data_IF_475332448472
#
_entry.id   IF_475332448472
#
_cell.length_a   1.000
_cell.length_b   1.000
_cell.length_c   1.000
_cell.angle_alpha   90.00
_cell.angle_beta   90.00
_cell.angle_gamma   90.00
#
_symmetry.space_group_name_H-M   'P 1'
#
loop_
_entity.id
_entity.type
_entity.pdbx_description
1 polymer ?
#
# COMPACT_ATOMS: atom_id res chain seq x y z
N UNK A 1 20.80 -56.57 31.51
CA UNK A 1 19.17 -57.25 32.03
C UNK A 1 18.68 -56.18 32.60
N UNK A 2 17.51 -56.03 31.72
CA UNK A 2 16.25 -56.70 31.71
C UNK A 2 14.93 -56.77 32.37
N UNK A 3 14.83 -56.13 32.27
CA UNK A 3 13.24 -55.53 33.22
C UNK A 3 12.18 -54.81 32.08
N UNK A 4 11.46 -55.31 31.67
CA UNK A 4 10.19 -55.29 30.98
C UNK A 4 9.01 -54.39 31.95
N UNK A 5 8.88 -53.11 31.74
CA UNK A 5 7.67 -52.64 32.41
C UNK A 5 6.31 -52.34 31.28
N UNK A 6 5.09 -53.50 31.75
CA UNK A 6 3.88 -53.91 31.23
C UNK A 6 3.11 -52.10 32.19
N UNK A 7 2.84 -51.33 30.94
CA UNK A 7 1.92 -50.14 30.81
C UNK A 7 0.54 -50.62 30.18
N UNK A 8 -0.57 -50.89 30.77
CA UNK A 8 -1.92 -50.69 29.89
C UNK A 8 -2.38 -49.99 29.09
N UNK A 9 -2.77 -49.77 27.87
CA UNK A 9 -3.53 -49.13 26.95
C UNK A 9 -5.30 -48.76 28.24
N UNK A 10 -5.62 -47.55 27.77
CA UNK A 10 -6.63 -47.42 28.30
C UNK A 10 -6.96 -46.27 27.10
N UNK A 11 -8.24 -47.20 26.31
CA UNK A 11 -8.97 -45.96 25.34
C UNK A 11 -10.16 -45.48 25.90
N UNK A 12 -10.10 -43.90 25.62
CA UNK A 12 -11.36 -43.00 26.19
C UNK A 12 -11.03 -42.23 24.84
N UNK A 13 -12.33 -42.09 23.72
CA UNK A 13 -14.20 -42.10 24.24
C UNK A 13 -14.08 -41.03 23.64
N UNK A 14 -14.51 -40.97 22.69
CA UNK A 14 -15.28 -40.05 21.47
C UNK A 14 -16.39 -39.83 22.02
N UNK A 15 -16.69 -38.62 22.79
CA UNK A 15 -18.21 -37.94 23.15
C UNK A 15 -18.85 -37.22 21.53
N UNK A 16 -19.24 -37.62 21.02
CA UNK A 16 -20.43 -36.51 19.89
C UNK A 16 -21.08 -35.90 20.81
N UNK A 17 -21.34 -35.15 20.66
CA UNK A 17 -22.33 -34.26 21.47
C UNK A 17 -23.03 -33.42 20.15
N UNK A 18 -23.86 -33.71 19.85
CA UNK A 18 -25.07 -33.42 18.66
C UNK A 18 -25.42 -32.20 19.55
N UNK A 19 -25.42 -31.02 19.30
CA UNK A 19 -26.29 -29.82 19.63
C UNK A 19 -27.14 -29.47 18.50
N UNK A 20 -28.11 -29.56 18.94
CA UNK A 20 -29.57 -29.59 18.13
C UNK A 20 -30.02 -27.74 18.01
N UNK A 21 -29.74 -27.27 16.90
CA UNK A 21 -29.89 -26.01 16.52
C UNK A 21 -31.72 -25.82 16.11
N UNK A 22 -32.91 -25.54 16.75
CA UNK A 22 -34.57 -25.08 16.81
C UNK A 22 -34.39 -23.72 16.21
N UNK A 23 -34.37 -23.73 15.27
CA UNK A 23 -34.97 -22.39 14.10
C UNK A 23 -36.20 -21.85 15.05
N UNK A 24 -35.88 -20.69 16.07
CA UNK A 24 -37.02 -20.09 16.21
C UNK A 24 -36.91 -18.72 15.30
N UNK A 25 -38.54 -18.44 14.65
CA UNK A 25 -38.41 -17.68 13.96
C UNK A 25 -39.07 -16.39 14.91
N UNK A 26 -38.13 -15.47 15.15
CA UNK A 26 -38.77 -14.42 15.87
C UNK A 26 -39.56 -13.23 14.93
N UNK A 27 -40.59 -13.03 14.41
CA UNK A 27 -41.24 -11.98 13.96
C UNK A 27 -41.39 -11.05 14.65
N UNK A 28 -40.96 -9.51 14.39
CA UNK A 28 -40.93 -8.64 15.18
C UNK A 28 -41.64 -7.29 14.33
N UNK A 29 -43.09 -7.41 14.55
CA UNK A 29 -44.24 -6.34 13.77
C UNK A 29 -43.61 -5.19 14.61
N UNK A 30 -43.53 -4.05 13.68
CA UNK A 30 -43.69 -2.39 13.82
C UNK A 30 -44.95 -1.90 13.80
N UNK A 31 -45.65 -1.91 15.02
CA UNK A 31 -46.44 -0.95 15.39
C UNK A 31 -46.17 0.47 14.21
N UNK A 32 -47.92 1.21 14.00
CA UNK A 32 -47.40 2.57 13.34
C UNK A 32 -47.81 2.84 14.34
N UNK A 33 -47.21 4.37 15.17
CA UNK A 33 -47.45 4.92 15.73
C UNK A 33 -47.91 6.39 14.96
N UNK A 34 -48.76 6.98 14.93
CA UNK A 34 -49.44 8.28 14.35
C UNK A 34 -49.07 9.39 15.19
N UNK A 35 -48.24 10.46 14.90
CA UNK A 35 -48.28 11.57 16.31
C UNK A 35 -48.06 12.98 14.74
N UNK A 36 -49.43 13.59 15.62
CA UNK A 36 -49.82 14.77 14.69
C UNK A 36 -48.83 15.63 15.20
N UNK A 37 -48.42 16.57 13.95
CA UNK A 37 -48.33 18.37 14.19
C UNK A 37 -46.98 18.95 14.30
N UNK A 38 -46.37 19.94 13.55
CA UNK A 38 -47.09 20.98 13.06
C UNK A 38 -45.70 21.53 12.05
N UNK A 39 -46.05 21.66 10.66
CA UNK A 39 -45.35 22.47 10.06
C UNK A 39 -44.76 24.12 10.62
N UNK A 40 -43.81 24.56 10.53
CA UNK A 40 -42.91 25.85 10.40
C UNK A 40 -41.92 25.67 9.12
N UNK A 41 -42.26 26.37 8.48
CA UNK A 41 -41.12 26.26 6.78
C UNK A 41 -40.40 27.53 7.19
N UNK A 42 -39.05 27.01 7.31
CA UNK A 42 -38.12 28.33 6.32
C UNK A 42 -37.05 27.73 5.69
N UNK A 43 -36.92 28.39 4.58
CA UNK A 43 -35.83 28.22 3.45
C UNK A 43 -34.19 28.08 4.46
N UNK A 44 -33.49 27.13 3.99
CA UNK A 44 -32.23 27.18 3.56
C UNK A 44 -32.17 26.87 2.11
N UNK A 45 -31.48 28.17 1.52
CA UNK A 45 -30.66 27.76 0.18
C UNK A 45 -29.41 27.10 0.30
N UNK A 46 -29.36 25.72 -0.22
CA UNK A 46 -28.47 24.94 -0.91
C UNK A 46 -27.45 25.71 -1.99
N UNK A 47 -26.43 26.31 -1.89
CA UNK A 47 -25.59 26.66 -3.36
C UNK A 47 -24.26 25.95 -3.33
N UNK A 48 -24.43 25.34 -4.48
CA UNK A 48 -23.41 24.47 -4.37
C UNK A 48 -22.33 25.24 -5.04
N UNK A 49 -21.26 25.03 -4.26
CA UNK A 49 -20.10 25.77 -4.88
C UNK A 49 -19.49 24.38 -5.75
N UNK A 50 -19.08 24.48 -6.87
CA UNK A 50 -18.49 23.91 -8.30
C UNK A 50 -16.98 24.65 -8.69
N UNK A 51 -16.17 24.24 -7.95
CA UNK A 51 -14.24 24.43 -8.12
C UNK A 51 -13.93 23.98 -9.42
N UNK A 52 -14.13 24.82 -10.45
CA UNK A 52 -13.35 24.09 -11.34
C UNK A 52 -11.87 25.20 -11.59
N UNK A 53 -11.51 24.39 -11.85
CA UNK A 53 -10.28 24.84 -11.44
C UNK A 53 -9.44 25.13 -13.24
N UNK A 54 -9.38 26.71 -13.79
CA UNK A 54 -9.09 26.67 -15.14
C UNK A 54 -7.58 27.41 -15.38
N UNK A 55 -6.51 26.82 -15.40
CA UNK A 55 -5.29 27.66 -15.87
C UNK A 55 -5.00 28.21 -16.89
N UNK A 56 -5.20 29.43 -16.66
CA UNK A 56 -4.88 30.55 -17.84
C UNK A 56 -3.47 30.88 -17.71
N UNK A 57 -2.99 30.96 -18.62
CA UNK A 57 -1.42 31.27 -19.31
C UNK A 57 -1.43 32.41 -19.54
N UNK A 58 -1.29 33.33 -19.09
CA UNK A 58 -0.72 34.91 -19.71
C UNK A 58 0.09 35.03 -20.43
N UNK A 59 -0.10 35.26 -21.96
CA UNK A 59 1.22 36.27 -22.29
C UNK A 59 0.80 37.11 -23.24
N UNK A 60 1.38 38.24 -23.85
CA UNK A 60 1.00 39.60 -24.12
C UNK A 60 1.30 39.59 -25.35
N UNK A 61 0.54 40.03 -26.07
CA UNK A 61 0.60 41.07 -27.47
C UNK A 61 1.37 41.44 -28.39
N UNK A 62 1.32 41.45 -29.56
CA UNK A 62 2.43 41.84 -30.53
C UNK A 62 2.11 41.74 -32.01
N UNK A 63 1.11 42.24 -32.57
CA UNK A 63 1.27 42.99 -33.85
C UNK A 63 1.15 42.01 -35.63
N UNK A 64 -0.89 42.42 -36.01
CA UNK A 64 -1.13 43.17 -37.23
C UNK A 64 -0.81 42.32 -38.35
N UNK A 65 -2.25 42.31 -38.96
CA UNK A 65 -3.00 42.05 -40.44
C UNK A 65 -1.98 41.49 -41.30
N UNK A 66 -2.87 41.07 -42.72
CA UNK A 66 -4.46 41.20 -43.08
C UNK A 66 -4.72 39.93 -44.04
N UNK A 67 -6.11 40.05 -44.00
CA UNK A 67 -6.65 40.13 -45.49
C UNK A 67 -6.35 39.11 -46.30
N UNK A 68 -7.25 38.33 -47.09
CA UNK A 68 -8.78 37.86 -47.14
C UNK A 68 -8.79 37.01 -48.19
N UNK A 69 -9.68 35.45 -47.76
CA UNK A 69 -11.13 35.34 -48.65
C UNK A 69 -10.65 34.87 -49.88
N UNK A 70 -11.57 33.70 -50.50
CA UNK A 70 -12.90 33.49 -50.64
C UNK A 70 -13.22 32.35 -51.06
N UNK A 71 -13.86 30.77 -50.27
CA UNK A 71 -14.37 29.70 -51.15
C UNK A 71 -14.42 29.16 -52.04
N UNK A 72 -14.88 28.02 -52.38
CA UNK A 72 -16.07 27.11 -52.16
C UNK A 72 -16.15 25.94 -52.87
N UNK A 73 -16.02 24.45 -52.09
CA UNK A 73 -17.00 23.89 -52.00
C UNK A 73 -16.93 23.29 -53.17
N UNK A 74 -16.52 21.27 -52.64
CA UNK A 74 -17.61 20.30 -52.81
C UNK A 74 -17.51 19.57 -54.48
N UNK A 75 -17.86 18.36 -54.58
CA UNK A 75 -17.64 16.88 -53.63
C UNK A 75 -18.27 15.87 -54.89
N UNK A 76 -16.79 14.57 -54.54
CA UNK A 76 -17.79 13.14 -54.89
C UNK A 76 -17.55 12.94 -55.80
N UNK A 77 -17.06 11.60 -55.75
CA UNK A 77 -16.91 10.19 -56.28
C UNK A 77 -16.67 8.95 -57.57
N UNK A 78 -15.75 8.04 -57.84
CA UNK A 78 -16.32 7.11 -58.23
C UNK A 78 -15.99 6.64 -59.83
N UNK A 79 -15.52 5.66 -60.51
CA UNK A 79 -15.21 4.06 -59.94
C UNK A 79 -14.28 4.07 -61.27
N UNK A 80 -14.06 2.94 -60.94
CA UNK A 80 -12.90 1.47 -62.06
C UNK A 80 -13.95 1.23 -63.20
N UNK A 81 -12.46 1.07 -64.00
CA UNK A 81 -12.30 -0.11 -64.80
C UNK A 81 -11.11 -0.38 -65.83
N UNK A 82 -10.66 -1.96 -66.04
CA UNK A 82 -9.76 -2.88 -65.91
C UNK A 82 -9.58 -2.92 -67.81
N UNK A 83 -8.20 -3.76 -67.56
CA UNK A 83 -8.24 -4.83 -68.75
C UNK A 83 -6.91 -4.73 -70.30
N UNK A 84 -5.90 -5.23 -70.24
CA UNK A 84 -5.49 -6.14 -71.02
C UNK A 84 -4.36 -6.38 -72.33
N UNK A 85 -3.96 -6.08 -72.62
CA UNK A 85 -2.40 -6.78 -73.15
C UNK A 85 -3.03 -7.53 -74.80
N UNK A 86 -1.73 -7.35 -76.11
CA UNK A 86 -1.25 -8.41 -76.10
C UNK A 86 -0.13 -8.22 -77.28
N UNK A 87 0.68 -9.00 -77.64
CA UNK A 87 2.17 -9.34 -78.45
C UNK A 87 2.25 -9.24 -80.27
N UNK A 88 3.40 -8.48 -80.86
CA UNK A 88 3.71 -9.55 -81.59
C UNK A 88 5.10 -9.09 -82.20
N UNK A 89 5.63 -10.13 -82.71
CA UNK A 89 7.35 -10.48 -83.55
C UNK A 89 7.85 -9.30 -84.63
N UNK A 90 8.78 -9.11 -84.65
CA UNK A 90 9.52 -9.07 -86.09
C UNK A 90 10.65 -10.09 -86.17
N UNK A 91 11.44 -10.21 -87.18
CA UNK A 91 12.16 -11.39 -87.61
C UNK A 91 13.44 -11.14 -88.65
N UNK A 92 14.33 -11.34 -88.95
CA UNK A 92 15.52 -11.94 -89.78
C UNK A 92 16.65 -11.49 -89.28
N UNK A 93 18.21 -11.98 -89.49
CA UNK A 93 18.59 -12.34 -90.47
C UNK A 93 19.98 -12.79 -90.11
N UNK A 94 20.70 -14.17 -90.71
CA UNK A 94 21.76 -15.05 -90.06
C UNK A 94 23.41 -14.65 -90.41
N UNK A 95 24.16 -14.56 -90.18
CA UNK A 95 25.70 -14.99 -91.14
C UNK A 95 26.62 -15.44 -89.84
N UNK A 96 27.30 -17.03 -89.98
CA UNK A 96 28.02 -17.87 -88.97
C UNK A 96 29.35 -17.33 -89.20
N UNK A 97 29.90 -17.89 -88.13
CA UNK A 97 31.31 -18.10 -88.52
C UNK A 97 31.89 -18.82 -87.15
N UNK A 98 32.12 -20.29 -87.14
CA UNK A 98 32.02 -21.76 -86.09
C UNK A 98 33.66 -21.53 -85.24
N UNK A 99 33.12 -21.38 -84.16
CA UNK A 99 34.17 -21.62 -83.26
C UNK A 99 34.01 -23.02 -82.67
N UNK A 100 35.32 -23.92 -82.34
CA UNK A 100 35.32 -25.44 -81.94
C UNK A 100 34.69 -24.71 -80.84
N UNK A 101 33.94 -26.75 -80.85
CA UNK A 101 32.98 -27.09 -79.71
C UNK A 101 33.92 -27.03 -78.23
N UNK A 102 34.85 -27.80 -78.49
CA UNK A 102 35.88 -27.83 -77.12
C UNK A 102 36.05 -26.68 -76.23
N UNK A 103 36.21 -25.80 -76.28
CA UNK A 103 36.37 -24.39 -75.45
C UNK A 103 35.05 -23.84 -74.77
N UNK A 104 34.19 -24.18 -75.58
CA UNK A 104 32.66 -23.43 -75.39
C UNK A 104 32.65 -24.23 -73.73
N UNK A 105 32.65 -25.97 -73.71
CA UNK A 105 32.50 -26.76 -72.86
C UNK A 105 33.34 -26.07 -71.55
N UNK A 106 34.24 -26.22 -71.84
CA UNK A 106 34.97 -25.79 -70.21
C UNK A 106 34.53 -24.32 -69.56
N UNK A 107 34.71 -23.25 -70.87
CA UNK A 107 34.01 -21.96 -70.13
C UNK A 107 32.56 -22.02 -69.69
N UNK A 108 32.09 -22.82 -70.19
CA UNK A 108 30.25 -23.28 -69.74
C UNK A 108 30.11 -24.01 -68.33
N UNK A 109 31.10 -24.85 -68.40
CA UNK A 109 31.36 -25.52 -66.99
C UNK A 109 31.99 -24.97 -66.05
N UNK A 110 32.88 -24.05 -65.93
CA UNK A 110 33.63 -22.39 -65.37
C UNK A 110 32.11 -21.81 -64.72
N UNK A 111 31.28 -21.16 -65.90
CA UNK A 111 30.61 -20.26 -65.59
C UNK A 111 29.04 -20.71 -65.10
N UNK A 112 28.74 -21.98 -64.91
CA UNK A 112 27.55 -22.95 -64.73
C UNK A 112 28.08 -22.99 -63.52
N UNK A 113 29.70 -23.78 -62.78
CA UNK A 113 30.00 -23.74 -61.70
C UNK A 113 30.16 -22.83 -60.68
N UNK A 114 30.70 -21.22 -61.06
CA UNK A 114 30.45 -20.04 -61.07
C UNK A 114 29.34 -19.32 -60.81
N UNK A 115 27.93 -19.77 -61.48
CA UNK A 115 26.67 -19.25 -61.21
C UNK A 115 25.53 -20.19 -60.36
N UNK A 116 25.98 -21.32 -60.30
CA UNK A 116 25.14 -22.36 -59.49
C UNK A 116 26.21 -22.06 -57.90
N UNK A 117 26.86 -21.49 -57.78
CA UNK A 117 28.09 -21.24 -56.25
C UNK A 117 27.08 -20.78 -54.97
N UNK A 118 26.28 -19.38 -56.02
CA UNK A 118 25.76 -18.85 -54.77
C UNK A 118 24.37 -18.59 -55.17
N UNK A 119 23.40 -19.76 -54.70
CA UNK A 119 22.16 -19.94 -54.44
C UNK A 119 22.05 -21.23 -53.03
N UNK A 120 23.02 -21.12 -52.39
CA UNK A 120 22.70 -22.15 -51.32
C UNK A 120 21.90 -21.54 -50.53
N UNK A 121 20.45 -21.42 -50.89
CA UNK A 121 19.73 -20.96 -49.43
C UNK A 121 20.48 -21.36 -48.48
N UNK A 122 21.12 -20.67 -47.71
CA UNK A 122 21.62 -21.41 -46.39
C UNK A 122 20.46 -21.36 -45.50
N UNK A 123 19.91 -22.69 -44.96
CA UNK A 123 19.17 -23.50 -43.88
C UNK A 123 19.13 -22.57 -42.83
N UNK A 124 18.91 -21.30 -42.75
CA UNK A 124 19.32 -20.37 -41.41
C UNK A 124 18.18 -21.47 -40.56
N UNK A 125 18.96 -22.04 -39.55
CA UNK A 125 18.52 -22.51 -38.26
C UNK A 125 18.70 -22.02 -37.32
N UNK A 126 17.57 -21.94 -35.95
CA UNK A 126 17.87 -20.95 -35.27
C UNK A 126 17.78 -19.38 -35.21
N UNK A 127 18.64 -18.53 -34.23
CA UNK A 127 18.29 -17.51 -34.26
C UNK A 127 19.41 -16.53 -35.52
N UNK A 128 18.25 -15.78 -36.14
CA UNK A 128 18.85 -14.63 -37.02
C UNK A 128 18.20 -13.40 -36.87
N UNK A 129 19.39 -12.23 -36.62
CA UNK A 129 18.83 -10.92 -36.78
C UNK A 129 19.22 -10.05 -38.06
N UNK A 130 18.39 -9.35 -38.41
CA UNK A 130 18.47 -8.30 -40.24
C UNK A 130 18.05 -6.97 -39.54
N UNK A 131 18.99 -5.87 -39.11
CA UNK A 131 18.27 -4.89 -39.11
C UNK A 131 17.82 -4.24 -38.02
N UNK A 132 18.46 -4.96 -37.20
CA UNK A 132 17.87 -5.09 -35.78
C UNK A 132 16.56 -5.74 -35.00
N UNK A 133 16.05 -6.54 -36.16
CA UNK A 133 14.90 -7.43 -36.02
C UNK A 133 15.21 -9.46 -35.76
N UNK A 134 14.88 -9.94 -34.76
CA UNK A 134 14.82 -10.91 -34.48
C UNK A 134 14.23 -11.73 -35.15
N UNK A 135 14.48 -13.17 -35.61
CA UNK A 135 13.88 -14.24 -36.16
C UNK A 135 14.28 -15.53 -35.87
N UNK A 136 13.67 -16.26 -35.69
CA UNK A 136 14.22 -17.78 -35.31
C UNK A 136 13.51 -18.56 -36.62
N UNK A 137 14.19 -19.52 -37.10
CA UNK A 137 13.89 -20.84 -37.74
C UNK A 137 13.70 -21.97 -37.55
N UNK A 138 13.23 -23.11 -37.57
CA UNK A 138 13.34 -24.33 -37.17
C UNK A 138 12.96 -25.11 -38.74
N UNK A 139 13.76 -25.38 -39.77
CA UNK A 139 13.11 -25.68 -41.20
C UNK A 139 12.52 -24.45 -42.04
N UNK A 140 11.84 -24.13 -41.20
CA UNK A 140 11.02 -22.48 -41.50
C UNK A 140 11.21 -21.51 -40.67
N UNK A 141 10.18 -20.39 -41.04
CA UNK A 141 10.61 -19.04 -40.09
C UNK A 141 9.06 -19.52 -39.35
N UNK A 142 9.76 -19.29 -37.66
CA UNK A 142 8.76 -19.34 -36.58
C UNK A 142 7.78 -18.08 -36.63
N UNK A 143 6.50 -18.86 -36.14
CA UNK A 143 5.11 -17.55 -36.39
C UNK A 143 4.45 -18.04 -34.93
N UNK A 144 3.76 -16.79 -34.05
CA UNK A 144 3.34 -17.35 -32.67
C UNK A 144 4.48 -17.54 -31.89
N UNK A 145 3.67 -18.11 -30.78
CA UNK A 145 4.47 -18.37 -29.88
C UNK A 145 5.17 -19.68 -29.81
N UNK A 146 6.99 -19.54 -29.22
CA UNK A 146 8.08 -20.06 -29.62
C UNK A 146 8.19 -21.04 -27.59
N UNK A 147 8.88 -22.04 -27.30
CA UNK A 147 9.40 -21.77 -26.14
C UNK A 147 10.93 -22.33 -26.18
N UNK A 148 11.93 -21.64 -25.72
CA UNK A 148 13.22 -22.09 -25.88
C UNK A 148 13.41 -22.03 -24.15
N UNK A 149 14.03 -23.86 -24.33
CA UNK A 149 14.63 -23.74 -22.95
C UNK A 149 13.18 -23.20 -21.84
N UNK A 150 13.75 -22.57 -21.04
CA UNK A 150 12.68 -22.37 -19.82
C UNK A 150 11.96 -20.47 -20.37
N UNK A 151 12.67 -20.08 -21.27
CA UNK A 151 11.87 -18.61 -21.55
C UNK A 151 10.82 -19.08 -22.83
N UNK A 152 9.95 -18.23 -23.18
CA UNK A 152 9.03 -17.38 -23.99
C UNK A 152 9.35 -16.83 -25.00
N UNK A 153 9.13 -16.75 -26.05
CA UNK A 153 9.06 -16.25 -27.22
C UNK A 153 7.68 -15.72 -28.05
N UNK A 154 7.72 -14.61 -28.58
CA UNK A 154 6.83 -14.49 -29.35
C UNK A 154 7.26 -14.04 -31.09
N UNK A 155 6.52 -14.20 -31.90
CA UNK A 155 7.20 -13.81 -33.35
C UNK A 155 5.66 -13.34 -33.84
N UNK A 156 5.76 -12.59 -34.67
CA UNK A 156 4.74 -11.89 -35.43
C UNK A 156 3.97 -13.07 -36.61
N UNK A 157 2.93 -13.40 -36.84
CA UNK A 157 2.65 -14.00 -37.47
C UNK A 157 2.82 -13.99 -38.83
N UNK A 158 2.93 -12.47 -39.11
CA UNK A 158 2.83 -12.07 -40.60
C UNK A 158 4.08 -12.21 -41.07
N UNK A 159 5.29 -11.12 -40.78
CA UNK A 159 6.34 -11.79 -41.08
C UNK A 159 7.68 -12.11 -40.11
N UNK A 160 7.37 -12.77 -39.05
CA UNK A 160 7.88 -13.47 -38.18
C UNK A 160 8.98 -12.75 -37.61
N UNK A 161 8.96 -11.41 -37.36
CA UNK A 161 9.65 -10.36 -36.19
C UNK A 161 9.53 -10.54 -35.24
N UNK A 162 10.37 -11.24 -34.45
CA UNK A 162 10.16 -10.93 -32.85
C UNK A 162 9.81 -10.21 -31.86
N UNK A 163 8.52 -10.40 -30.91
CA UNK A 163 7.88 -9.36 -30.32
C UNK A 163 8.61 -8.71 -29.28
N UNK A 164 8.59 -7.58 -29.15
CA UNK A 164 9.23 -6.43 -27.96
C UNK A 164 8.29 -6.26 -27.36
N UNK A 165 8.29 -5.61 -25.97
CA UNK A 165 7.26 -4.87 -24.95
C UNK A 165 6.15 -5.35 -25.27
N UNK A 166 5.31 -4.83 -24.76
CA UNK A 166 3.95 -4.80 -24.89
C UNK A 166 3.44 -5.64 -25.94
N UNK A 167 2.40 -7.02 -25.74
CA UNK A 167 1.37 -7.86 -26.47
C UNK A 167 0.25 -7.70 -25.93
N UNK A 168 -0.74 -7.28 -26.74
CA UNK A 168 -2.09 -7.66 -26.50
C UNK A 168 -2.55 -9.29 -27.26
N UNK A 169 -2.80 -10.12 -26.39
CA UNK A 169 -3.27 -11.69 -27.04
C UNK A 169 -4.42 -11.95 -26.29
N UNK A 170 -5.29 -11.85 -26.99
CA UNK A 170 -7.27 -11.90 -26.77
C UNK A 170 -7.26 -10.72 -25.70
N UNK A 171 -7.98 -10.82 -24.26
CA UNK A 171 -8.17 -10.22 -23.10
C UNK A 171 -6.92 -10.16 -22.43
N UNK A 172 -5.92 -11.22 -22.77
CA UNK A 172 -4.71 -10.80 -21.69
C UNK A 172 -3.33 -10.18 -22.63
N UNK A 173 -2.45 -9.45 -21.39
CA UNK A 173 -1.49 -8.20 -21.93
C UNK A 173 0.08 -9.52 -21.12
N UNK A 174 1.07 -9.10 -22.35
CA UNK A 174 1.81 -9.92 -21.83
C UNK A 174 3.03 -8.88 -22.44
N UNK A 175 4.01 -8.89 -21.95
CA UNK A 175 5.30 -7.84 -21.55
C UNK A 175 6.71 -8.76 -22.17
N UNK A 176 7.04 -8.56 -23.46
CA UNK A 176 8.62 -9.36 -23.65
C UNK A 176 9.62 -8.06 -23.62
N UNK A 177 10.84 -8.62 -23.13
CA UNK A 177 12.39 -8.03 -22.58
C UNK A 177 12.19 -7.00 -23.64
N UNK A 178 12.56 -5.41 -23.99
CA UNK A 178 12.64 -5.41 -25.15
C UNK A 178 14.34 -5.40 -25.97
N UNK A 179 15.12 -5.54 -25.20
CA UNK A 179 16.66 -6.85 -25.69
C UNK A 179 16.55 -7.61 -26.34
N UNK A 180 16.47 -8.48 -25.41
CA UNK A 180 16.47 -10.17 -25.42
C UNK A 180 14.65 -10.82 -25.78
N UNK A 181 13.89 -10.42 -25.43
CA UNK A 181 12.63 -10.65 -26.37
C UNK A 181 11.84 -11.81 -25.59
N UNK A 182 12.57 -12.40 -24.55
CA UNK A 182 12.15 -13.45 -23.00
C UNK A 182 10.74 -12.41 -22.69
N UNK A 183 9.93 -13.84 -22.84
CA UNK A 183 8.44 -13.31 -21.92
C UNK A 183 8.67 -12.85 -20.26
N UNK A 184 8.24 -11.61 -20.05
CA UNK A 184 7.81 -11.15 -18.56
C UNK A 184 7.85 -12.11 -17.75
N UNK A 185 8.15 -12.51 -16.47
CA UNK A 185 7.14 -13.49 -15.85
C UNK A 185 7.79 -12.19 -13.99
N UNK A 186 6.53 -12.97 -13.27
CA UNK A 186 6.78 -12.02 -11.49
C UNK A 186 6.61 -10.39 -12.15
N UNK A 187 7.57 -10.25 -11.09
CA UNK A 187 6.99 -8.33 -11.31
C UNK A 187 8.31 -7.69 -12.33
N UNK A 188 7.56 -6.69 -12.93
CA UNK A 188 8.21 -6.12 -13.19
C UNK A 188 7.95 -4.07 -13.25
N UNK A 189 8.96 -3.44 -13.06
CA UNK A 189 9.13 -2.09 -12.89
C UNK A 189 8.64 -1.36 -14.26
N UNK A 190 7.98 -0.40 -14.45
CA UNK A 190 7.65 0.20 -15.85
C UNK A 190 7.76 1.54 -15.59
N UNK A 191 8.72 2.45 -15.25
CA UNK A 191 8.44 4.22 -14.98
C UNK A 191 8.43 3.56 -13.60
N UNK A 192 7.41 4.68 -12.75
CA UNK A 192 6.75 4.56 -11.25
C UNK A 192 6.06 3.59 -11.37
N UNK A 193 5.51 2.42 -12.02
CA UNK A 193 4.30 1.55 -12.09
C UNK A 193 5.15 0.18 -11.51
N UNK A 194 4.34 -0.48 -11.22
CA UNK A 194 4.82 -1.98 -10.96
C UNK A 194 3.80 -3.04 -11.60
N UNK A 195 4.03 -3.44 -12.69
CA UNK A 195 3.24 -4.47 -13.19
C UNK A 195 3.34 -6.17 -12.60
N UNK A 196 2.74 -7.07 -12.63
CA UNK A 196 2.91 -8.61 -12.22
C UNK A 196 2.74 -9.60 -13.02
N UNK A 197 3.81 -10.17 -13.81
CA UNK A 197 3.22 -11.37 -14.70
C UNK A 197 2.74 -12.71 -14.32
N UNK A 198 1.78 -13.60 -14.67
CA UNK A 198 1.59 -14.84 -14.03
C UNK A 198 3.40 -15.30 -14.58
N UNK A 199 3.66 -16.29 -13.50
CA UNK A 199 5.08 -17.18 -13.21
C UNK A 199 4.81 -18.06 -14.46
N UNK A 200 4.03 -18.56 -14.83
CA UNK A 200 3.39 -19.92 -15.45
C UNK A 200 3.22 -19.36 -17.04
N UNK A 201 1.76 -18.49 -17.31
CA UNK A 201 1.35 -18.42 -18.17
C UNK A 201 1.93 -16.67 -19.04
N UNK A 202 2.87 -16.42 -18.32
CA UNK A 202 3.40 -14.40 -18.37
C UNK A 202 2.18 -13.97 -18.62
N UNK A 203 0.83 -14.15 -18.32
CA UNK A 203 -0.46 -13.43 -18.41
C UNK A 203 -0.24 -11.50 -17.33
N UNK A 204 -0.57 -10.63 -17.85
CA UNK A 204 -0.31 -9.34 -16.64
C UNK A 204 -1.61 -9.99 -15.91
N UNK A 205 -1.21 -9.49 -14.29
CA UNK A 205 -1.96 -10.02 -12.85
C UNK A 205 -3.12 -8.28 -13.36
N UNK A 206 -4.23 -8.14 -12.84
CA UNK A 206 -5.46 -7.87 -12.86
C UNK A 206 -6.13 -8.02 -11.51
N UNK A 207 -6.38 -7.25 -10.86
CA UNK A 207 -7.50 -7.19 -9.32
C UNK A 207 -6.50 -7.49 -8.19
N UNK A 208 -7.04 -8.25 -7.59
CA UNK A 208 -6.41 -8.65 -6.18
C UNK A 208 -5.13 -10.35 -6.81
N UNK A 209 -4.26 -9.71 -5.89
CA UNK A 209 -3.16 -10.71 -5.83
C UNK A 209 -2.43 -10.73 -4.65
N UNK A 210 -2.73 -12.26 -3.89
CA UNK A 210 -1.74 -12.68 -2.74
C UNK A 210 -0.52 -13.20 -2.99
N UNK A 211 0.15 -12.51 -2.84
CA UNK A 211 1.93 -12.95 -2.42
C UNK A 211 2.49 -13.04 -1.31
N UNK A 212 2.52 -14.01 -1.17
CA UNK A 212 2.85 -14.88 0.48
C UNK A 212 1.71 -14.24 1.26
N UNK A 213 2.22 -13.65 2.48
CA UNK A 213 1.06 -13.18 3.71
C UNK A 213 0.36 -11.89 3.08
N UNK A 214 1.22 -11.09 2.14
CA UNK A 214 0.73 -9.79 1.60
C UNK A 214 -0.24 -10.01 0.14
N UNK A 215 -0.83 -8.84 0.04
CA UNK A 215 -2.20 -8.49 -0.59
C UNK A 215 -2.04 -7.76 -1.23
N UNK A 216 -1.94 -7.47 -2.83
CA UNK A 216 -1.62 -6.47 -3.79
C UNK A 216 -2.99 -6.05 -4.69
N UNK A 217 -2.85 -5.27 -5.36
CA UNK A 217 -4.58 -5.01 -6.19
C UNK A 217 -3.98 -4.54 -7.57
N UNK A 218 -3.79 -4.77 -8.74
CA UNK A 218 -3.76 -4.02 -9.94
C UNK A 218 -4.93 -3.92 -10.77
N UNK A 219 -4.34 -2.66 -11.39
CA UNK A 219 -5.72 -1.70 -12.30
C UNK A 219 -6.43 -2.61 -12.96
N UNK A 220 -7.57 -3.41 -13.05
CA UNK A 220 -8.14 -4.15 -13.98
C UNK A 220 -7.87 -3.98 -15.32
N UNK A 221 -7.95 -2.59 -15.90
CA UNK A 221 -7.50 -1.18 -16.88
C UNK A 221 -6.38 -2.01 -17.23
N UNK A 222 -5.54 -1.22 -16.35
CA UNK A 222 -4.24 -0.95 -16.76
C UNK A 222 -3.22 -1.59 -16.25
N UNK A 223 -3.22 -2.96 -15.66
CA UNK A 223 -2.31 -4.12 -14.69
C UNK A 223 -1.72 -2.99 -13.71
N UNK A 224 -1.70 -1.62 -13.33
CA UNK A 224 -0.84 -1.14 -12.63
C UNK A 224 -1.14 -1.36 -11.32
N UNK A 225 0.11 -1.48 -10.61
CA UNK A 225 -0.28 -1.91 -9.21
C UNK A 225 -0.73 -0.88 -8.50
N UNK A 226 -1.68 -0.71 -7.65
CA UNK A 226 -2.27 -0.02 -6.55
C UNK A 226 -1.59 0.96 -5.34
N UNK A 227 -1.80 1.85 -5.25
CA UNK A 227 -1.03 2.45 -4.04
C UNK A 227 -2.24 3.32 -3.56
N UNK A 228 -1.64 3.65 -2.24
CA UNK A 228 -3.00 4.60 -1.56
C UNK A 228 -3.83 3.73 -1.21
N UNK A 229 -5.01 4.32 -0.91
CA UNK A 229 -6.05 4.40 -1.00
C UNK A 229 -7.15 3.63 -2.45
N UNK A 230 -7.76 2.76 -2.05
CA UNK A 230 -8.65 2.14 -3.18
C UNK A 230 -10.15 2.00 -2.57
N UNK A 231 -11.17 2.08 -3.26
CA UNK A 231 -12.12 2.01 -2.96
C UNK A 231 -13.34 0.65 -3.77
N UNK A 232 -13.35 -0.29 -2.97
CA UNK A 232 -13.82 -1.20 -3.41
C UNK A 232 -15.46 -1.20 -3.76
N UNK A 233 -15.89 -1.52 -3.82
CA UNK A 233 -18.01 -1.04 -3.75
C UNK A 233 -18.18 -0.52 -2.46
N UNK A 234 -18.66 -0.63 -1.80
CA UNK A 234 -18.70 0.00 -0.17
C UNK A 234 -17.37 -0.39 0.76
N UNK A 235 -16.51 -0.73 0.33
CA UNK A 235 -15.64 -0.87 1.44
C UNK A 235 -14.20 -0.30 0.77
N UNK A 236 -13.36 0.22 2.06
CA UNK A 236 -12.00 1.03 1.71
C UNK A 236 -10.89 0.06 1.71
N UNK A 237 -10.08 0.62 1.68
CA UNK A 237 -8.33 -0.35 1.03
C UNK A 237 -7.38 0.62 1.48
N UNK A 238 -6.14 0.47 1.82
CA UNK A 238 -5.09 1.59 1.40
C UNK A 238 -3.90 0.19 1.38
N UNK A 239 -3.34 0.33 0.32
CA UNK A 239 -1.81 0.25 -0.02
C UNK A 239 -0.86 1.11 -0.01
N UNK A 240 0.18 0.41 0.86
CA UNK A 240 1.81 0.96 1.12
C UNK A 240 2.14 2.21 -0.10
N UNK A 241 2.75 3.12 -0.41
CA UNK A 241 2.65 3.77 -1.76
C UNK A 241 4.00 3.52 -2.08
N UNK A 242 4.96 2.85 -0.72
CA UNK A 242 6.01 2.16 -1.48
C UNK A 242 6.26 1.18 -2.10
N UNK A 243 5.45 -0.02 -1.09
CA UNK A 243 5.78 -1.20 -2.07
C UNK A 243 4.05 -1.83 -2.70
N UNK A 244 2.95 -1.04 -2.31
CA UNK A 244 2.23 -1.40 -2.79
C UNK A 244 1.45 -2.90 -2.10
N UNK A 245 1.84 -2.93 -0.86
CA UNK A 245 1.32 -4.18 0.33
C UNK A 245 0.14 -3.13 0.94
N UNK A 246 -1.32 -4.47 0.81
CA UNK A 246 -2.43 -3.70 1.61
C UNK A 246 -2.05 -3.63 3.23
N UNK A 247 -2.42 -2.80 3.55
CA UNK A 247 -2.43 -2.07 4.80
C UNK A 247 -3.40 -3.45 5.71
N UNK A 248 -2.81 -3.39 6.88
CA UNK A 248 -3.73 -4.01 7.96
C UNK A 248 -3.13 -3.36 9.17
N UNK A 249 -4.14 -3.56 10.17
CA UNK A 249 -4.38 -3.30 11.63
C UNK A 249 -4.06 -1.61 11.60
N UNK A 250 -3.42 -1.18 12.36
CA UNK A 250 -3.70 0.55 13.05
C UNK A 250 -2.54 1.09 11.82
N UNK A 251 -2.88 2.55 11.59
CA UNK A 251 -2.48 3.10 10.25
C UNK A 251 -2.43 4.66 10.76
N UNK A 252 -1.81 5.20 10.78
CA UNK A 252 -1.26 6.89 11.10
C UNK A 252 -1.31 7.15 9.77
N UNK A 253 -1.90 7.90 9.39
CA UNK A 253 -2.19 9.33 8.27
C UNK A 253 -2.62 10.59 8.73
N UNK A 254 -1.27 11.60 9.11
CA UNK A 254 -0.89 12.80 9.51
C UNK A 254 -1.49 13.00 11.11
N UNK A 255 -2.59 13.37 11.29
CA UNK A 255 -2.67 13.67 12.85
C UNK A 255 -4.06 12.58 13.07
N UNK A 256 -4.41 11.71 12.04
CA UNK A 256 -5.72 11.04 11.87
C UNK A 256 -5.41 9.10 12.19
N UNK A 257 -6.00 8.39 12.70
CA UNK A 257 -5.70 7.14 12.91
C UNK A 257 -7.13 6.57 12.46
N UNK A 258 -6.37 5.17 11.44
CA UNK A 258 -7.35 4.49 10.89
C UNK A 258 -7.10 3.03 11.15
N UNK A 259 -7.91 2.42 11.43
CA UNK A 259 -7.87 0.89 11.53
C UNK A 259 -8.46 -0.34 10.53
N UNK A 260 -7.68 -0.80 9.43
CA UNK A 260 -8.14 -1.79 8.60
C UNK A 260 -8.08 -3.06 9.40
N UNK A 261 -9.03 -3.71 8.59
CA UNK A 261 -9.58 -5.38 9.47
C UNK A 261 -8.33 -6.32 9.04
N UNK A 262 -6.80 -7.05 10.58
CA UNK A 262 -6.14 -7.62 10.37
C UNK A 262 -6.59 -8.76 9.14
N UNK A 263 -7.90 -9.32 8.72
CA UNK A 263 -7.85 -10.22 8.02
C UNK A 263 -8.25 -9.73 6.46
N UNK A 264 -8.97 -8.86 6.43
CA UNK A 264 -10.13 -8.84 5.40
C UNK A 264 -9.17 -7.49 4.98
N UNK A 265 -8.59 -6.28 5.24
CA UNK A 265 -7.88 -5.07 4.62
C UNK A 265 -8.81 -3.90 4.60
N UNK A 266 -10.31 -4.46 4.98
CA UNK A 266 -10.76 -3.34 4.75
C UNK A 266 -11.09 -2.32 6.20
N UNK A 267 -11.13 -1.20 5.50
CA UNK A 267 -11.14 -0.09 6.46
C UNK A 267 -12.43 0.01 7.44
N UNK A 268 -12.26 0.22 8.76
CA UNK A 268 -12.72 -0.04 9.79
C UNK A 268 -13.85 1.31 9.72
N UNK A 269 -15.12 1.67 10.26
CA UNK A 269 -16.05 2.64 10.62
C UNK A 269 -17.20 2.17 11.30
N UNK A 270 -17.51 3.36 12.31
CA UNK A 270 -18.04 3.00 13.59
C UNK A 270 -17.62 2.66 14.90
N UNK A 271 -18.41 2.24 15.91
CA UNK A 271 -17.82 0.95 16.83
C UNK A 271 -17.01 0.20 16.26
N UNK A 272 -15.98 -0.04 17.05
CA UNK A 272 -14.99 -1.60 17.30
C UNK A 272 -13.95 -1.54 18.73
N UNK A 273 -13.89 -3.03 19.24
CA UNK A 273 -13.38 -3.31 20.20
C UNK A 273 -12.13 -4.04 19.79
N UNK A 274 -11.00 -3.22 20.00
CA UNK A 274 -9.54 -3.39 19.31
C UNK A 274 -8.80 -3.64 20.87
N UNK A 275 -7.70 -4.70 21.15
CA UNK A 275 -6.73 -5.05 21.53
C UNK A 275 -7.25 -4.23 23.40
N UNK A 276 -9.19 -4.93 23.82
CA UNK A 276 -9.04 -4.50 25.08
C UNK A 276 -9.89 -2.77 25.44
N UNK A 277 -9.67 -2.08 23.60
CA UNK A 277 -10.42 -1.11 24.14
C UNK A 277 -11.23 -0.74 22.99
N UNK A 278 -12.65 0.06 23.82
CA UNK A 278 -13.34 0.31 22.52
C UNK A 278 -13.08 1.85 21.78
N UNK A 279 -13.15 1.67 20.54
CA UNK A 279 -13.30 2.54 19.18
C UNK A 279 -13.97 2.87 18.96
N UNK A 280 -14.33 4.52 17.96
CA UNK A 280 -15.20 4.62 17.14
C UNK A 280 -14.79 5.54 16.35
N UNK A 281 -15.14 5.21 15.06
CA UNK A 281 -14.32 5.09 13.93
C UNK A 281 -15.44 6.70 12.82
N UNK A 282 -15.39 7.50 12.35
CA UNK A 282 -16.00 8.05 11.57
C UNK A 282 -16.75 7.30 9.82
N UNK A 283 -17.27 8.19 8.90
CA UNK A 283 -17.29 7.70 7.69
C UNK A 283 -16.51 7.45 6.70
N UNK A 284 -15.93 8.43 7.20
CA UNK A 284 -14.49 8.74 6.26
C UNK A 284 -13.34 7.52 6.96
N UNK A 285 -13.87 6.72 8.09
CA UNK A 285 -12.37 5.88 8.77
C UNK A 285 -11.94 6.74 9.76
N UNK A 286 -11.70 8.10 9.89
CA UNK A 286 -10.88 8.50 11.11
C UNK A 286 -11.21 7.94 12.05
N UNK A 287 -10.45 8.04 13.37
CA UNK A 287 -10.65 7.35 14.54
C UNK A 287 -11.10 8.97 15.35
N UNK A 288 -12.28 8.91 15.88
CA UNK A 288 -13.02 9.90 16.53
C UNK A 288 -12.25 9.54 18.37
N UNK A 289 -11.79 10.86 18.64
CA UNK A 289 -11.31 10.91 19.63
C UNK A 289 -11.98 11.82 21.25
N UNK A 290 -12.10 10.94 21.95
CA UNK A 290 -12.69 12.06 23.35
C UNK A 290 -11.68 12.67 24.15
N UNK A 291 -10.88 12.92 23.41
CA UNK A 291 -10.09 14.36 23.93
C UNK A 291 -9.27 14.76 22.65
N UNK A 292 -8.79 15.88 22.98
CA UNK A 292 -7.74 16.75 21.62
C UNK A 292 -6.43 16.57 21.84
N UNK A 293 -5.95 17.04 20.68
CA UNK A 293 -4.73 17.15 20.71
C UNK A 293 -4.22 17.80 20.30
N UNK A 294 -3.78 19.14 20.98
CA UNK A 294 -2.90 20.40 20.31
C UNK A 294 -1.21 19.78 20.10
N UNK A 295 -1.19 20.67 18.53
CA UNK A 295 0.38 19.50 17.87
C UNK A 295 1.39 20.77 18.30
N UNK A 296 1.10 22.10 18.60
CA UNK A 296 2.18 23.37 18.74
C UNK A 296 3.15 22.64 19.14
N UNK A 297 3.15 22.02 19.85
CA UNK A 297 5.04 21.08 20.25
C UNK A 297 5.05 20.15 19.80
N UNK A 298 4.69 19.40 18.66
CA UNK A 298 4.69 18.10 18.22
C UNK A 298 6.05 18.31 17.27
N UNK A 299 7.09 17.19 18.06
CA UNK A 299 8.34 17.75 17.09
C UNK A 299 8.64 17.47 16.05
N UNK A 300 8.92 17.75 14.79
CA UNK A 300 8.99 18.13 13.27
C UNK A 300 10.27 16.37 12.71
N UNK A 301 10.42 16.30 11.65
CA UNK A 301 10.91 14.95 11.49
C UNK A 301 12.45 15.45 11.60
N UNK A 302 12.67 14.56 11.99
CA UNK A 302 14.76 14.79 12.20
C UNK A 302 14.45 15.13 13.40
N UNK A 303 13.67 15.82 14.65
CA UNK A 303 13.64 16.49 15.88
C UNK A 303 13.23 15.23 16.82
N UNK A 304 14.48 15.06 17.89
CA UNK A 304 14.20 13.85 18.73
C UNK A 304 14.84 12.35 18.28
N UNK A 305 14.05 11.28 18.54
CA UNK A 305 14.82 10.55 18.37
C UNK A 305 13.76 9.01 16.96
N UNK A 306 13.97 9.20 16.41
CA UNK A 306 14.03 8.43 15.14
C UNK A 306 13.29 7.25 14.97
N UNK A 307 14.05 6.45 15.99
CA UNK A 307 14.79 4.76 16.15
C UNK A 307 12.83 4.64 16.24
N UNK A 308 12.48 3.63 15.67
CA UNK A 308 11.19 2.83 16.41
C UNK A 308 11.37 1.87 17.58
N UNK A 309 10.68 2.67 18.35
CA UNK A 309 10.37 1.37 20.06
C UNK A 309 9.84 0.29 19.62
N UNK A 310 9.94 -0.81 20.68
CA UNK A 310 9.59 -2.11 20.70
C UNK A 310 8.20 -1.80 21.68
N UNK A 311 7.30 -2.42 21.50
CA UNK A 311 5.26 -2.48 21.34
C UNK A 311 5.63 -3.29 23.33
N UNK A 312 6.27 -3.01 23.66
CA UNK A 312 6.36 -3.61 25.21
C UNK A 312 5.83 -2.97 26.63
N UNK A 313 6.39 -1.32 26.25
CA UNK A 313 5.30 -0.79 27.44
C UNK A 313 5.19 0.78 27.00
N UNK A 314 3.63 1.03 27.75
CA UNK A 314 3.55 2.27 27.86
C UNK A 314 3.77 3.04 29.19
N UNK A 315 4.53 4.05 28.94
CA UNK A 315 5.03 4.74 30.52
C UNK A 315 4.44 5.72 30.96
N UNK A 316 3.91 5.55 32.05
CA UNK A 316 3.09 6.71 32.76
C UNK A 316 4.31 7.55 33.90
N UNK A 317 4.62 9.00 33.14
CA UNK A 317 4.77 10.01 34.51
C UNK A 317 3.63 10.85 34.69
N UNK A 318 4.76 11.77 35.81
CA UNK A 318 4.10 13.22 36.27
C UNK A 318 5.13 13.89 36.37
N UNK A 319 4.88 15.42 36.01
CA UNK A 319 5.64 16.36 35.87
C UNK A 319 6.23 16.48 37.01
N UNK A 320 7.42 16.56 38.13
CA UNK A 320 8.23 17.01 38.62
C UNK A 320 8.58 18.42 39.59
N UNK A 321 7.43 19.19 38.52
CA UNK A 321 6.98 20.68 39.49
C UNK A 321 5.70 20.94 39.34
N UNK A 322 5.18 22.00 39.91
CA UNK A 322 3.88 22.41 39.84
C UNK A 322 3.74 23.59 38.75
N UNK A 323 3.71 22.83 37.52
CA UNK A 323 3.02 23.56 35.98
C UNK A 323 2.32 22.82 35.20
N UNK A 324 1.75 23.99 34.71
CA UNK A 324 0.54 23.31 33.32
C UNK A 324 1.26 22.51 32.46
N UNK A 325 0.57 21.64 31.45
CA UNK A 325 1.09 20.54 30.72
C UNK A 325 2.05 21.61 29.52
N UNK A 326 0.80 22.45 29.04
CA UNK A 326 1.53 23.37 27.72
C UNK A 326 2.94 23.80 28.06
N UNK A 327 3.50 24.23 29.58
CA UNK A 327 4.32 24.76 29.99
C UNK A 327 5.76 23.43 29.88
N UNK A 328 4.94 22.48 30.23
CA UNK A 328 6.51 21.52 30.18
C UNK A 328 6.53 20.70 28.83
N UNK A 329 5.13 20.63 27.80
CA UNK A 329 5.83 20.46 26.43
C UNK A 329 6.09 21.36 26.15
N UNK A 330 6.00 22.62 26.19
CA UNK A 330 7.00 23.54 25.48
C UNK A 330 8.41 23.32 26.17
N UNK A 331 9.27 23.22 27.53
CA UNK A 331 10.04 23.04 27.69
C UNK A 331 10.37 21.48 27.00
N UNK A 332 9.77 20.19 26.95
CA UNK A 332 10.19 19.50 26.19
C UNK A 332 10.84 19.77 24.83
N UNK A 333 10.23 20.38 23.66
CA UNK A 333 10.05 20.68 22.57
C UNK A 333 11.21 21.64 22.31
N UNK A 334 11.36 23.13 23.27
CA UNK A 334 12.37 23.87 23.17
C UNK A 334 13.76 23.28 23.21
N UNK A 335 14.28 22.57 24.62
CA UNK A 335 15.32 21.92 25.09
C UNK A 335 15.52 20.59 24.56
N UNK A 336 14.70 20.05 23.82
CA UNK A 336 15.13 18.50 22.93
C UNK A 336 16.36 18.08 22.62
N UNK A 337 16.74 19.48 22.20
CA UNK A 337 18.52 19.42 21.47
C UNK A 337 19.69 19.65 22.43
N UNK A 338 19.26 19.95 23.95
CA UNK A 338 20.18 20.20 24.52
C UNK A 338 20.23 19.45 26.16
N UNK A 339 19.06 19.08 26.16
CA UNK A 339 18.70 18.30 27.58
C UNK A 339 18.41 16.79 27.12
N UNK A 340 18.01 16.71 25.83
CA UNK A 340 17.68 15.34 25.42
C UNK A 340 16.67 14.49 25.81
N UNK A 341 15.87 15.09 26.86
CA UNK A 341 14.81 14.48 27.51
C UNK A 341 13.38 14.92 27.66
N UNK A 342 12.36 14.13 26.87
CA UNK A 342 11.26 14.56 26.15
C UNK A 342 10.20 13.30 26.65
N UNK A 343 9.22 13.42 26.35
CA UNK A 343 8.04 12.38 26.42
C UNK A 343 6.95 12.44 24.99
N UNK A 344 5.97 11.37 24.73
CA UNK A 344 5.37 11.44 23.71
C UNK A 344 4.10 12.32 24.26
N UNK A 345 4.00 12.31 25.04
CA UNK A 345 2.35 13.15 25.57
C UNK A 345 2.68 14.05 26.78
N UNK A 346 2.10 15.18 27.28
CA UNK A 346 1.88 15.71 28.75
C UNK A 346 0.33 16.26 28.45
N UNK A 347 -0.06 15.44 29.22
CA UNK A 347 -1.91 15.81 29.71
C UNK A 347 -1.78 17.01 30.95
N UNK A 348 -2.96 17.89 30.76
CA UNK A 348 -3.35 18.80 31.85
C UNK A 348 -3.89 19.91 30.96
N UNK A 349 -4.28 20.95 31.60
CA UNK A 349 -5.04 22.03 31.80
C UNK A 349 -6.27 22.07 31.00
N UNK A 350 -6.70 21.13 31.77
CA UNK A 350 -8.10 20.70 31.91
C UNK A 350 -8.60 19.70 30.89
N UNK A 351 -7.41 18.75 30.46
CA UNK A 351 -8.08 17.57 29.94
C UNK A 351 -7.47 17.65 28.83
N UNK A 352 -6.21 18.89 28.37
CA UNK A 352 -5.40 18.86 27.14
C UNK A 352 -4.34 17.85 27.40
N UNK A 353 -4.65 17.49 25.88
CA UNK A 353 -3.44 16.77 25.34
C UNK A 353 -2.33 16.87 24.71
N UNK A 354 -0.64 17.37 24.71
CA UNK A 354 -0.36 18.01 24.41
C UNK A 354 1.09 17.17 23.33
N UNK A 355 0.73 17.03 21.86
CA UNK A 355 2.26 16.39 21.41
C UNK A 355 3.21 16.64 21.47
N UNK A 356 4.48 16.27 21.75
CA UNK A 356 5.82 16.38 21.71
C UNK A 356 6.86 15.58 20.73
N UNK A 357 6.98 14.53 21.86
CA UNK A 357 7.23 13.03 20.33
C UNK A 357 6.27 12.61 19.84
N UNK A 358 6.48 11.90 18.76
CA UNK A 358 5.89 11.07 17.99
C UNK A 358 5.60 9.65 18.62
N UNK A 359 4.65 8.99 18.53
CA UNK A 359 3.86 7.91 18.79
C UNK A 359 4.62 6.64 18.04
N UNK A 360 5.09 5.53 18.85
CA UNK A 360 5.92 4.43 18.12
C UNK A 360 7.32 5.05 17.94
N UNK A 361 7.56 5.91 18.19
CA UNK A 361 9.15 6.71 18.10
C UNK A 361 10.02 6.60 19.90
N UNK A 362 11.17 6.27 19.62
CA UNK A 362 11.62 6.38 21.23
C UNK A 362 11.48 8.00 21.62
N UNK A 363 11.51 8.04 22.89
CA UNK A 363 10.97 9.12 23.88
C UNK A 363 12.29 9.12 24.77
N UNK A 364 12.93 10.21 25.66
CA UNK A 364 13.70 10.45 26.32
C UNK A 364 13.30 10.64 27.84
N UNK A 365 12.34 9.61 28.30
CA UNK A 365 12.13 10.25 29.69
C UNK A 365 12.05 9.14 30.76
N UNK A 366 12.47 7.90 30.04
CA UNK A 366 12.86 6.83 31.73
C UNK A 366 13.68 5.88 31.32
N UNK A 367 15.15 6.61 30.67
CA UNK A 367 16.10 5.70 30.08
C UNK A 367 16.18 4.46 29.52
N UNK A 368 17.89 4.54 28.77
CA UNK A 368 17.82 3.87 27.74
C UNK A 368 16.73 2.40 27.41
N UNK A 369 16.85 1.62 28.02
CA UNK A 369 16.43 0.83 28.01
C UNK A 369 14.91 0.37 27.99
N UNK A 370 14.41 1.60 28.96
CA UNK A 370 12.55 1.25 29.08
C UNK A 370 11.94 2.23 27.69
N UNK A 371 13.15 3.41 27.31
CA UNK A 371 13.11 4.25 25.93
C UNK A 371 12.92 3.64 25.00
N UNK A 372 13.79 2.57 24.51
CA UNK A 372 13.46 1.72 23.60
C UNK A 372 12.52 0.48 23.29
N UNK A 373 11.80 0.47 24.39
CA UNK A 373 10.58 -0.61 24.83
C UNK A 373 9.31 0.09 25.11
N UNK A 374 9.11 1.45 24.73
CA UNK A 374 7.96 2.41 25.42
C UNK A 374 7.53 3.49 23.83
N UNK A 375 7.10 2.97 22.99
CA UNK A 375 6.45 3.67 21.83
C UNK A 375 5.99 5.02 22.41
N UNK A 376 5.18 4.87 23.78
CA UNK A 376 4.56 6.11 24.44
C UNK A 376 4.90 6.12 24.91
N UNK A 377 5.33 7.22 25.96
CA UNK A 377 5.21 7.83 27.10
C UNK A 377 4.62 8.89 27.04
N UNK A 378 3.98 9.58 28.81
CA UNK A 378 2.96 10.29 28.77
C UNK A 378 3.14 10.85 30.17
N UNK A 379 3.50 12.37 30.67
CA UNK A 379 3.74 13.08 31.29
C UNK A 379 1.95 13.62 32.08
N UNK A 380 1.89 13.31 32.99
CA UNK A 380 0.47 14.28 33.79
C UNK A 380 1.09 15.45 34.19
N UNK A 381 0.92 16.55 33.76
CA UNK A 381 0.69 18.15 35.00
C UNK A 381 0.21 18.26 35.84
N UNK A 382 1.02 19.56 36.69
CA UNK A 382 0.45 19.56 38.17
C UNK A 382 -0.91 20.42 38.32
N UNK A 383 -1.54 20.38 39.36
CA UNK A 383 -2.26 21.48 39.93
C UNK A 383 -2.38 21.16 41.12
N UNK A 384 -2.92 22.39 41.78
CA UNK A 384 -3.64 22.42 42.94
C UNK A 384 -5.06 22.16 43.12
N UNK A 385 -5.49 22.55 41.34
CA UNK A 385 -6.92 22.21 41.71
C UNK A 385 -7.63 21.26 41.68
N UNK A 386 -8.72 20.68 42.61
CA UNK A 386 -9.24 19.07 42.01
C UNK A 386 -10.20 19.08 41.54
N UNK A 387 -11.06 20.02 40.30
CA UNK A 387 -11.68 19.87 39.48
C UNK A 387 -10.89 19.79 38.07
N UNK A 388 -9.42 20.74 38.25
CA UNK A 388 -8.93 20.40 36.85
C UNK A 388 -7.91 19.07 36.94
N UNK A 389 -7.75 18.30 38.24
CA UNK A 389 -7.01 17.49 38.45
C UNK A 389 -8.07 15.91 37.69
N UNK A 390 -9.28 15.99 38.08
CA UNK A 390 -9.94 15.18 37.52
C UNK A 390 -10.49 15.24 36.46
N UNK A 391 -10.48 16.19 35.78
CA UNK A 391 -10.62 16.19 34.34
C UNK A 391 -9.09 15.79 33.55
N UNK A 392 -7.94 16.11 33.75
CA UNK A 392 -6.73 15.64 33.20
C UNK A 392 -6.38 14.29 33.82
N UNK A 393 -6.71 13.64 34.95
CA UNK A 393 -6.99 12.32 35.01
C UNK A 393 -7.49 11.10 34.34
N UNK A 394 -8.80 12.42 33.76
CA UNK A 394 -9.41 11.18 33.03
C UNK A 394 -8.93 11.00 31.73
N UNK A 395 -8.28 12.22 31.10
CA UNK A 395 -7.99 12.29 30.30
C UNK A 395 -6.58 11.09 29.61
N UNK A 396 -5.60 11.41 30.60
CA UNK A 396 -4.16 11.13 30.95
C UNK A 396 -5.11 9.31 30.78
N UNK A 397 -6.07 9.21 31.33
CA UNK A 397 -6.44 7.24 31.24
C UNK A 397 -6.89 7.28 29.95
N UNK A 398 -7.50 7.97 29.54
CA UNK A 398 -7.91 7.82 28.30
C UNK A 398 -6.76 7.86 26.84
N UNK A 399 -5.82 8.70 27.12
CA UNK A 399 -4.87 8.45 26.26
C UNK A 399 -3.60 7.39 26.41
N UNK A 400 -3.53 6.77 27.45
CA UNK A 400 -2.65 5.60 28.31
C UNK A 400 -3.59 4.52 27.20
N UNK A 401 -4.89 4.63 27.73
CA UNK A 401 -5.80 3.38 27.04
C UNK A 401 -5.66 2.92 25.17
N UNK A 402 -5.94 4.67 24.77
CA UNK A 402 -6.28 4.59 23.17
C UNK A 402 -4.81 3.82 22.62
N UNK A 403 -3.62 4.69 22.87
CA UNK A 403 -2.52 4.14 22.84
C UNK A 403 -1.76 2.52 22.75
N UNK A 404 -2.25 1.98 24.09
CA UNK A 404 -1.52 0.85 24.05
C UNK A 404 -3.12 0.13 23.70
N UNK A 405 -3.75 0.06 23.02
CA UNK A 405 -4.76 -0.42 22.43
C UNK A 405 -4.16 -0.40 20.99
N UNK A 406 -3.79 0.69 20.55
CA UNK A 406 -2.79 1.29 19.34
C UNK A 406 -1.53 0.13 18.83
N UNK A 407 -0.65 0.26 20.02
CA UNK A 407 0.23 -0.91 20.26
C UNK A 407 0.28 -2.20 20.51
N UNK A 408 -0.83 -2.26 20.64
CA UNK A 408 -1.05 -4.17 21.42
C UNK A 408 -0.32 -4.29 22.70
N UNK A 409 -0.65 -2.73 23.77
CA UNK A 409 0.17 -3.33 24.95
C UNK A 409 -1.10 -3.40 26.09
N UNK A 410 -0.66 -4.55 26.51
CA UNK A 410 -1.53 -5.00 27.98
C UNK A 410 -2.40 -3.99 28.70
N UNK A 411 -2.92 -3.93 29.10
CA UNK A 411 -3.62 -2.24 29.80
C UNK A 411 -3.39 -2.71 31.47
N UNK A 412 -2.54 -3.88 31.96
CA UNK A 412 -2.25 -4.34 33.54
C UNK A 412 -1.19 -2.84 33.61
N UNK A 413 -1.35 -2.48 34.19
CA UNK A 413 -0.26 -1.64 35.43
C UNK A 413 0.64 -2.45 35.82
N UNK A 414 2.05 -2.18 36.06
CA UNK A 414 2.90 -2.43 37.11
C UNK A 414 3.54 -4.28 37.10
N UNK A 415 2.67 -4.79 36.32
CA UNK A 415 2.66 -5.69 36.37
C UNK A 415 4.15 -6.66 36.04
N UNK A 416 4.64 -7.80 36.89
CA UNK A 416 5.62 -8.59 36.30
C UNK A 416 7.22 -7.38 36.41
N UNK A 417 7.91 -8.32 36.05
CA UNK A 417 9.65 -7.53 35.93
C UNK A 417 9.98 -7.11 34.81
N UNK A 418 10.48 -6.87 34.62
CA UNK A 418 11.48 -6.15 32.87
C UNK A 418 11.64 -7.08 32.32
N UNK A 419 10.74 -6.80 31.26
CA UNK A 419 10.49 -7.67 29.37
C UNK A 419 8.78 -8.05 29.56
N UNK A 420 8.44 -8.06 30.77
CA UNK A 420 6.43 -8.12 30.94
C UNK A 420 6.20 -6.88 30.50
N UNK A 421 5.24 -7.33 29.38
CA UNK A 421 4.14 -6.21 28.73
C UNK A 421 3.62 -5.43 29.33
N UNK A 422 3.22 -4.00 29.13
CA UNK A 422 2.27 -3.56 29.80
C UNK A 422 2.31 -2.08 30.29
N UNK A 423 1.33 -1.12 30.84
CA UNK A 423 1.39 -0.07 31.32
C UNK A 423 2.11 -0.41 32.32
N UNK A 424 3.09 0.78 32.40
CA UNK A 424 4.38 0.97 33.57
C UNK A 424 4.38 2.24 33.92
N UNK A 425 4.30 2.33 35.77
CA UNK A 425 4.73 3.89 36.14
C UNK A 425 6.40 3.60 36.09
N UNK A 426 6.60 5.23 35.98
CA UNK A 426 7.80 5.61 36.08
C UNK A 426 8.84 4.59 37.58
N UNK A 427 7.60 4.91 38.53
CA UNK A 427 8.17 4.63 39.80
C UNK A 427 8.69 2.70 39.48
N UNK A 428 7.52 2.40 38.84
CA UNK A 428 7.82 0.76 38.01
C UNK A 428 9.45 0.36 37.17
N UNK A 429 9.64 1.79 37.02
CA UNK A 429 11.00 1.52 35.60
C UNK A 429 12.15 1.40 37.44
N UNK A 430 12.16 2.67 37.35
CA UNK A 430 12.77 3.11 38.89
C UNK A 430 13.50 1.40 39.34
N UNK A 431 12.39 0.40 39.82
CA UNK A 431 12.17 -0.54 40.67
C UNK A 431 13.10 -1.57 40.01
N UNK A 432 12.77 -2.00 38.41
CA UNK A 432 12.94 -3.23 37.55
C UNK A 432 13.86 -3.00 36.14
N UNK A 433 14.06 -1.65 36.51
CA UNK A 433 15.10 -1.25 35.08
C UNK A 433 16.24 -0.63 35.51
N UNK A 434 16.06 0.71 35.58
CA UNK A 434 16.93 2.21 35.77
C UNK A 434 16.03 3.53 36.30
N UNK A 435 16.93 4.15 37.09
CA UNK A 435 16.65 5.72 37.57
C UNK A 435 16.03 5.26 39.25
N UNK A 436 15.91 6.52 39.63
CA UNK A 436 15.64 6.84 41.09
C UNK A 436 14.20 7.64 40.87
N UNK A 437 13.48 8.05 39.56
CA UNK A 437 12.41 8.48 39.62
C UNK A 437 10.87 7.81 40.83
N UNK A 438 10.26 8.69 41.21
CA UNK A 438 8.84 8.00 42.47
C UNK A 438 7.73 8.20 41.83
N UNK A 439 7.78 8.79 40.62
CA UNK A 439 6.49 9.48 39.89
C UNK A 439 5.43 8.28 39.27
N UNK A 440 4.24 8.31 38.96
CA UNK A 440 3.07 9.20 39.16
C UNK A 440 2.46 8.86 40.91
N UNK A 441 3.22 8.01 41.26
CA UNK A 441 2.26 7.85 42.86
C UNK A 441 2.12 8.82 44.08
N UNK A 442 3.28 9.76 44.00
CA UNK A 442 3.53 10.10 45.13
C UNK A 442 2.29 12.10 44.80
N UNK A 443 2.29 12.16 43.75
CA UNK A 443 1.36 13.31 42.84
C UNK A 443 -0.25 12.56 43.21
N UNK A 444 -0.77 11.67 42.93
CA UNK A 444 -1.72 10.67 42.38
C UNK A 444 -2.21 10.73 44.13
N UNK A 445 -1.45 10.42 44.54
CA UNK A 445 -2.44 10.33 46.24
C UNK A 445 -2.62 11.56 46.63
N UNK A 446 -2.26 12.67 46.23
CA UNK A 446 -2.55 14.11 46.83
C UNK A 446 -3.81 14.16 46.30
N UNK A 447 -5.05 13.65 45.55
CA UNK A 447 -6.35 13.03 45.02
C UNK A 447 -6.56 12.09 45.22
N UNK A 448 -6.46 11.28 46.45
CA UNK A 448 -6.55 9.93 46.59
C UNK A 448 -7.30 9.05 45.50
N UNK A 449 -6.27 9.09 44.28
CA UNK A 449 -5.80 8.13 43.30
C UNK A 449 -4.50 7.14 44.03
N UNK A 450 -5.02 6.22 44.10
CA UNK A 450 -4.55 4.65 44.63
C UNK A 450 -3.48 4.01 43.37
N UNK A 451 -2.58 3.31 43.48
CA UNK A 451 -1.99 2.48 42.53
C UNK A 451 -3.07 1.63 42.29
N UNK A 452 -4.19 0.77 42.75
CA UNK A 452 -5.23 -0.18 42.85
C UNK A 452 -5.95 0.96 41.98
N UNK A 453 -6.46 2.04 42.09
CA UNK A 453 -7.56 2.53 41.07
C UNK A 453 -7.33 3.06 40.09
N UNK A 454 -6.01 3.70 39.73
CA UNK A 454 -4.68 3.92 38.46
C UNK A 454 -5.34 2.61 37.81
N UNK A 455 -5.10 1.16 38.29
CA UNK A 455 -5.16 -0.06 37.59
C UNK A 455 -6.08 -0.42 36.63
N UNK A 456 -7.53 -0.21 38.27
CA UNK A 456 -8.79 -0.59 37.49
C UNK A 456 -9.11 0.02 36.52
N UNK A 457 -8.88 1.60 36.34
CA UNK A 457 -9.52 2.48 35.49
C UNK A 457 -8.82 2.53 34.32
N UNK A 458 -7.30 2.01 34.40
CA UNK A 458 -6.70 1.63 32.77
C UNK A 458 -7.31 0.45 32.46
N UNK A 459 -7.35 -0.48 32.96
CA UNK A 459 -8.40 -1.61 32.39
C UNK A 459 -9.73 -1.60 32.54
N UNK A 460 -10.69 -0.62 32.79
CA UNK A 460 -12.11 -0.54 32.52
C UNK A 460 -12.87 0.87 32.28
N UNK A 461 -11.75 1.72 32.26
CA UNK A 461 -12.01 3.67 31.75
C UNK A 461 -12.29 3.95 33.13
N UNK A 462 -12.27 5.49 32.87
CA UNK A 462 -12.98 5.79 34.03
C UNK A 462 -14.17 6.38 34.38
#
# INVERSE_FOLDING_TARGET
>A
MGSVALLSSLTLGVNSAQADATVQQSSASVEVQTSTGSETNTKETTSADISVNQNVSNVEDGSKHSESSVASSNSISKENEYVSSESKENTSSVSTTVQSFSEVSQHLSQKIATSLSSNTTQLKNGWYSEKDNWYYYNNNMQKGWFQGGNDWYYFNPINGQMQKSWLQGGNDWYYFNPVSGRMQKNWLQGGDDWYYFNPISGHMQKSWLQGGNDWYYFSPISGHMQKSWLQGGNDWYYFSPTSGHMQKGWLQGGNDWYYFNPVSGRMQRGYAYINGVNYNFSNSGRQILNYSIDYRYALPAGKGDDETAANNYLILHEVGTESGAATNARYFHDTVDTNEAYVTFVVGDGGKVYQVGRPGQVSWGAGRVANHNAPVQIELGRTYNSGQFWQDYVTYVRVARDMAGKYGIPLTLDAGGAGTRGIKSHYWVTKNIWGDHVDPYGYLSRFSVTQAKLAHDLLYGV
#
